data_IF_012223432048
#
_entry.id   IF_012223432048
#
_cell.length_a   1.000
_cell.length_b   1.000
_cell.length_c   1.000
_cell.angle_alpha   90.00
_cell.angle_beta   90.00
_cell.angle_gamma   90.00
#
_symmetry.space_group_name_H-M   'P 1'
#
loop_
_entity.id
_entity.type
_entity.pdbx_description
1 polymer ?
#
# COMPACT_ATOMS: atom_id res chain seq x y z
N UNK A 1 22.63 8.13 -33.22
CA UNK A 1 22.09 8.31 -32.42
C UNK A 1 22.43 8.80 -30.77
N UNK A 2 22.11 9.99 -30.58
CA UNK A 2 23.15 10.58 -29.31
C UNK A 2 22.12 10.64 -28.30
N UNK A 3 22.22 10.38 -27.06
CA UNK A 3 21.18 10.01 -26.02
C UNK A 3 20.86 11.62 -25.19
N UNK A 4 20.10 11.80 -25.13
CA UNK A 4 19.65 13.42 -24.57
C UNK A 4 20.51 13.79 -23.61
N UNK A 5 20.56 15.25 -23.22
CA UNK A 5 21.21 15.62 -21.69
C UNK A 5 20.36 15.33 -20.18
N UNK A 6 20.47 15.10 -19.41
CA UNK A 6 19.98 15.11 -18.38
C UNK A 6 19.47 15.90 -17.89
N UNK A 7 19.69 17.21 -18.13
CA UNK A 7 18.90 18.31 -18.15
C UNK A 7 17.39 18.83 -18.87
N UNK A 8 17.96 18.06 -20.40
CA UNK A 8 16.61 17.91 -21.25
C UNK A 8 15.79 17.43 -21.00
N UNK A 9 15.82 15.89 -20.44
CA UNK A 9 15.34 14.65 -19.98
C UNK A 9 14.52 15.26 -18.24
N UNK A 10 15.03 15.95 -17.77
CA UNK A 10 14.46 16.57 -16.34
C UNK A 10 13.76 17.59 -16.80
N UNK A 11 13.51 18.26 -17.89
CA UNK A 11 12.56 20.10 -18.02
C UNK A 11 11.71 18.85 -18.63
N UNK A 12 11.83 18.20 -20.00
CA UNK A 12 10.77 17.28 -20.53
C UNK A 12 9.88 16.49 -19.29
N UNK A 13 10.20 15.96 -18.32
CA UNK A 13 9.79 15.33 -16.83
C UNK A 13 8.87 16.03 -16.47
N UNK A 14 9.58 17.62 -16.31
CA UNK A 14 8.66 18.34 -15.39
C UNK A 14 7.68 19.14 -15.91
N UNK A 15 7.44 19.21 -17.44
CA UNK A 15 6.84 19.56 -18.43
C UNK A 15 5.87 18.96 -18.76
N UNK A 16 5.64 17.39 -18.64
CA UNK A 16 4.87 16.41 -18.85
C UNK A 16 4.14 16.56 -17.45
N UNK A 17 4.88 16.33 -16.40
CA UNK A 17 3.84 16.33 -15.05
C UNK A 17 3.01 17.66 -15.34
N UNK A 18 3.44 18.92 -15.42
CA UNK A 18 2.78 19.96 -15.28
C UNK A 18 1.12 19.86 -16.39
N UNK A 19 1.45 18.94 -17.57
CA UNK A 19 0.53 18.80 -18.32
C UNK A 19 -0.64 18.10 -17.87
N UNK A 20 0.28 16.35 -17.79
CA UNK A 20 -0.66 15.60 -16.54
C UNK A 20 -1.75 15.76 -15.39
N UNK A 21 -1.07 16.94 -14.62
CA UNK A 21 -1.53 17.86 -13.51
C UNK A 21 -2.88 18.45 -14.30
N UNK A 22 -2.61 19.47 -14.89
CA UNK A 22 -3.62 19.94 -15.32
C UNK A 22 -4.71 19.28 -15.95
N UNK A 23 -4.13 18.23 -17.02
CA UNK A 23 -5.20 17.61 -17.22
C UNK A 23 -6.16 16.83 -15.83
N UNK A 24 -5.85 16.10 -14.60
CA UNK A 24 -6.23 15.67 -13.81
C UNK A 24 -6.72 16.45 -12.99
N UNK A 25 -6.71 17.77 -13.29
CA UNK A 25 -7.37 18.51 -12.13
C UNK A 25 -8.75 19.19 -12.66
N UNK A 26 -8.49 18.72 -13.79
CA UNK A 26 -9.89 19.40 -15.04
C UNK A 26 -10.64 18.26 -15.03
N UNK A 27 -10.32 17.23 -14.44
CA UNK A 27 -11.22 15.68 -14.40
C UNK A 27 -11.64 15.59 -13.11
N UNK A 28 -11.18 15.88 -12.49
CA UNK A 28 -11.32 16.01 -10.69
C UNK A 28 -12.35 17.21 -10.39
N UNK A 29 -12.33 18.17 -11.56
CA UNK A 29 -13.39 19.32 -11.03
C UNK A 29 -14.97 19.00 -11.40
N UNK A 30 -15.35 17.89 -12.34
CA UNK A 30 -16.23 16.78 -12.76
C UNK A 30 -16.82 15.94 -11.53
N UNK A 31 -16.15 15.76 -10.95
CA UNK A 31 -16.49 14.45 -10.06
C UNK A 31 -17.51 14.75 -9.08
N UNK A 32 -18.17 13.75 -8.46
CA UNK A 32 -18.99 14.37 -7.75
C UNK A 32 -18.63 13.26 -5.74
N UNK A 33 -17.65 12.10 -6.21
CA UNK A 33 -17.55 11.41 -5.33
C UNK A 33 -16.35 10.63 -5.62
N UNK A 34 -15.72 10.85 -4.89
CA UNK A 34 -13.82 9.75 -5.08
C UNK A 34 -13.40 9.20 -3.80
N UNK A 35 -13.03 8.16 -4.01
CA UNK A 35 -12.42 6.83 -3.03
C UNK A 35 -11.10 6.76 -3.37
N UNK A 36 -10.50 7.15 -2.31
CA UNK A 36 -8.77 6.78 -2.28
C UNK A 36 -8.14 5.41 -1.71
N UNK A 37 -7.20 5.04 -2.60
CA UNK A 37 -6.02 4.15 -1.79
C UNK A 37 -4.48 4.92 -0.99
N UNK A 38 -4.42 4.97 -0.07
CA UNK A 38 -3.19 5.36 0.24
C UNK A 38 -2.09 3.86 0.46
N UNK A 39 -0.68 4.39 0.00
CA UNK A 39 0.14 2.86 -0.18
C UNK A 39 0.84 3.97 1.21
N UNK A 40 1.77 3.44 2.42
CA UNK A 40 2.91 4.84 2.81
C UNK A 40 3.93 2.93 3.08
N UNK A 41 5.33 3.53 2.56
CA UNK A 41 6.07 2.37 2.47
C UNK A 41 7.42 3.26 2.94
N UNK A 42 8.26 2.66 3.78
CA UNK A 42 9.66 2.97 4.14
C UNK A 42 10.85 2.24 3.18
N UNK A 43 11.30 3.21 2.45
CA UNK A 43 12.42 2.51 1.15
C UNK A 43 13.56 1.51 1.84
N UNK A 44 14.58 0.76 1.52
CA UNK A 44 15.80 0.41 1.87
C UNK A 44 16.31 1.14 2.35
N UNK A 45 16.38 2.83 2.07
CA UNK A 45 17.45 3.51 2.53
C UNK A 45 16.77 4.72 3.51
N UNK A 46 15.37 3.76 3.87
CA UNK A 46 14.81 4.42 5.47
C UNK A 46 13.92 6.08 5.07
N UNK A 47 14.00 6.02 3.46
CA UNK A 47 12.87 7.46 3.11
C UNK A 47 11.72 6.65 3.12
N UNK A 48 11.07 7.30 3.63
CA UNK A 48 9.22 6.98 3.39
C UNK A 48 8.85 7.77 2.52
N UNK A 49 7.46 6.97 1.63
CA UNK A 49 7.01 7.43 0.78
C UNK A 49 5.73 7.23 1.06
N UNK A 50 4.71 8.70 0.49
CA UNK A 50 3.01 8.14 0.48
C UNK A 50 2.71 8.40 -0.90
N UNK A 51 1.89 7.66 -1.53
CA UNK A 51 1.08 7.83 -2.81
C UNK A 51 -0.38 7.77 -2.25
N UNK A 52 -1.04 8.64 -2.79
CA UNK A 52 -2.23 8.38 -2.80
C UNK A 52 -2.70 8.04 -4.03
N UNK A 53 -3.71 7.17 -4.28
CA UNK A 53 -4.39 6.99 -5.81
C UNK A 53 -5.98 7.37 -4.85
N UNK A 54 -6.46 8.28 -6.89
CA UNK A 54 -8.06 8.36 -6.73
C UNK A 54 -8.59 7.68 -7.32
N UNK A 55 -9.99 7.06 -7.30
CA UNK A 55 -10.89 6.09 -7.64
C UNK A 55 -12.17 6.72 -7.89
N UNK A 56 -12.24 7.04 -8.93
CA UNK A 56 -14.06 7.85 -9.67
C UNK A 56 -14.57 6.74 -10.92
N UNK A 57 -15.24 7.23 -11.16
CA UNK A 57 -16.28 7.29 -11.73
C UNK A 57 -16.69 8.48 -13.34
N UNK A 58 -16.51 8.27 -14.26
CA UNK A 58 -17.09 10.28 -15.47
C UNK A 58 -18.35 9.77 -15.73
N UNK A 59 -18.71 11.03 -16.36
CA UNK A 59 -20.02 11.30 -16.38
C UNK A 59 -21.11 9.69 -17.53
N UNK A 60 -19.68 9.11 -18.17
CA UNK A 60 -20.22 7.64 -19.01
C UNK A 60 -19.78 6.60 -18.37
N UNK A 61 -19.60 6.97 -16.08
CA UNK A 61 -19.41 5.55 -16.14
C UNK A 61 -18.56 4.77 -16.16
N UNK A 62 -17.41 5.23 -17.01
CA UNK A 62 -16.41 4.86 -17.02
C UNK A 62 -14.85 4.63 -15.64
N UNK A 63 -14.72 3.65 -15.04
CA UNK A 63 -13.79 3.93 -14.16
C UNK A 63 -12.43 4.35 -14.45
N UNK A 64 -11.80 5.20 -13.45
CA UNK A 64 -10.88 5.54 -13.26
C UNK A 64 -9.82 5.48 -11.91
N UNK A 65 -8.45 5.17 -12.08
CA UNK A 65 -7.59 4.60 -10.55
C UNK A 65 -6.80 5.47 -11.40
N UNK A 66 -6.03 6.60 -11.01
CA UNK A 66 -5.01 7.32 -10.85
C UNK A 66 -4.13 7.48 -9.59
N UNK A 67 -2.81 7.96 -9.63
CA UNK A 67 -1.99 8.67 -8.73
C UNK A 67 -2.27 10.02 -8.77
N UNK A 68 -2.95 10.66 -7.70
CA UNK A 68 -3.42 12.16 -7.46
C UNK A 68 -1.97 12.52 -6.44
N UNK A 69 -1.19 12.08 -5.85
CA UNK A 69 0.12 12.29 -5.35
C UNK A 69 0.82 11.72 -4.79
N UNK A 70 2.31 11.88 -4.47
CA UNK A 70 3.03 10.97 -4.21
C UNK A 70 4.36 11.53 -3.79
N UNK A 71 4.70 11.85 -2.60
CA UNK A 71 5.48 12.41 -2.10
C UNK A 71 6.43 11.53 -1.19
N UNK A 72 8.04 12.14 -1.00
CA UNK A 72 8.70 11.21 0.01
C UNK A 72 8.09 12.17 1.45
N UNK A 73 8.09 11.36 2.16
CA UNK A 73 7.70 12.06 3.91
C UNK A 73 8.73 11.86 4.45
N UNK A 74 9.83 13.05 5.04
CA UNK A 74 10.60 13.50 5.24
C UNK A 74 10.40 13.64 7.36
N UNK A 75 9.10 13.92 7.27
CA UNK A 75 8.89 14.14 8.67
C UNK A 75 8.86 13.16 9.61
N UNK A 76 7.93 13.03 10.70
CA UNK A 76 7.80 12.61 11.64
C UNK A 76 6.76 11.86 11.16
N UNK A 77 6.57 10.29 11.01
CA UNK A 77 5.00 9.48 10.91
C UNK A 77 4.28 9.74 11.41
N UNK A 78 4.04 10.61 12.00
CA UNK A 78 2.94 10.75 13.24
C UNK A 78 1.57 11.13 12.23
N UNK A 79 0.70 10.53 12.75
CA UNK A 79 -0.60 10.47 12.25
C UNK A 79 -1.20 12.11 11.49
N UNK A 80 -0.50 12.70 13.04
CA UNK A 80 -1.16 13.88 12.35
C UNK A 80 -0.43 14.86 11.43
N UNK A 81 1.09 14.59 11.37
CA UNK A 81 1.38 15.12 10.02
C UNK A 81 1.19 14.45 8.83
N UNK A 82 0.53 13.41 8.94
CA UNK A 82 0.44 12.68 7.38
C UNK A 82 -1.21 13.37 7.32
N UNK A 83 -1.76 13.27 8.12
CA UNK A 83 -3.53 13.70 8.19
C UNK A 83 -3.16 15.07 7.77
N UNK A 84 -2.68 16.19 8.06
CA UNK A 84 -2.46 17.45 7.44
C UNK A 84 -1.63 17.56 6.31
N UNK A 85 -0.56 16.32 5.91
CA UNK A 85 -0.31 16.45 4.39
C UNK A 85 -1.36 16.25 3.46
N UNK A 86 -1.74 15.31 3.75
CA UNK A 86 -2.71 14.47 3.06
C UNK A 86 -4.30 15.91 2.62
N UNK A 87 -4.75 16.21 3.69
CA UNK A 87 -5.55 17.70 3.80
C UNK A 87 -5.40 18.57 3.32
N UNK A 88 -4.18 19.16 3.20
CA UNK A 88 -3.69 20.13 2.06
C UNK A 88 -3.51 20.19 0.76
N UNK A 89 -3.47 18.76 0.57
CA UNK A 89 -2.86 18.46 -1.00
C UNK A 89 -4.29 18.40 -1.40
N UNK A 90 -5.51 17.19 -0.70
CA UNK A 90 -7.29 17.56 -1.47
C UNK A 90 -7.38 18.61 -1.50
N UNK A 91 -7.18 19.64 -0.75
CA UNK A 91 -7.90 21.06 -0.44
C UNK A 91 -7.24 21.56 -1.76
N UNK A 92 -5.50 21.33 -1.71
CA UNK A 92 -5.24 21.50 -3.23
C UNK A 92 -5.67 21.98 -4.81
N UNK A 93 -6.07 20.03 -4.64
CA UNK A 93 -6.77 19.66 -5.88
C UNK A 93 -8.23 20.29 -5.82
N UNK A 94 -8.87 20.76 -4.71
CA UNK A 94 -10.31 20.95 -4.48
C UNK A 94 -10.91 19.87 -4.50
N UNK A 95 -10.79 19.01 -3.94
CA UNK A 95 -11.29 17.43 -3.72
C UNK A 95 -11.72 17.15 -2.23
N UNK A 96 -11.45 17.42 -1.47
CA UNK A 96 -11.22 17.06 -0.28
C UNK A 96 -12.92 16.37 0.45
N UNK A 97 -13.82 17.65 0.24
CA UNK A 97 -15.26 17.53 0.15
C UNK A 97 -15.53 16.72 -0.52
N UNK A 98 -15.43 16.03 -1.88
CA UNK A 98 -15.76 14.49 -2.21
C UNK A 98 -15.17 13.35 -1.99
N UNK A 99 -14.36 13.33 -1.04
CA UNK A 99 -13.83 12.23 -0.60
C UNK A 99 -14.97 11.33 0.54
N UNK A 100 -15.25 10.32 -0.26
CA UNK A 100 -16.31 9.68 0.39
C UNK A 100 -15.72 7.92 1.04
N UNK A 101 -14.64 7.95 1.00
CA UNK A 101 -13.65 6.51 1.79
C UNK A 101 -11.87 7.09 1.51
N UNK A 102 -11.11 6.52 2.38
CA UNK A 102 -9.81 5.83 2.27
C UNK A 102 -9.67 4.25 2.67
N UNK A 103 -9.36 3.71 1.65
CA UNK A 103 -8.23 2.51 1.88
C UNK A 103 -6.80 2.80 1.84
N UNK A 104 -6.81 1.67 3.03
CA UNK A 104 -5.05 1.87 3.25
C UNK A 104 -4.92 0.49 4.57
N UNK A 105 -3.61 0.38 4.31
CA UNK A 105 -3.35 -0.90 5.26
C UNK A 105 -2.97 -0.74 6.83
N UNK A 106 -2.57 -1.65 7.75
CA UNK A 106 -2.97 -1.34 8.88
C UNK A 106 -2.11 -0.85 9.96
N UNK A 107 -1.02 -0.09 9.39
CA UNK A 107 -0.32 0.88 9.58
C UNK A 107 -0.79 1.88 10.73
N UNK A 108 -0.37 1.40 11.98
CA UNK A 108 -0.48 2.38 13.28
C UNK A 108 -0.60 4.23 12.63
N UNK A 109 0.12 4.44 11.84
CA UNK A 109 0.55 6.21 11.62
C UNK A 109 -0.78 6.56 10.42
N UNK A 110 -1.02 5.60 9.38
CA UNK A 110 -2.12 5.74 8.53
C UNK A 110 -3.83 5.54 9.07
N UNK A 111 -3.50 4.62 9.81
CA UNK A 111 -4.72 4.95 11.13
C UNK A 111 -5.20 5.95 12.17
N UNK A 112 -4.03 6.41 12.37
CA UNK A 112 -4.43 7.63 13.51
C UNK A 112 -4.54 9.02 12.36
N UNK A 113 -4.04 8.54 10.91
CA UNK A 113 -3.95 9.94 10.37
C UNK A 113 -5.37 9.81 9.99
N UNK A 114 -6.05 8.93 9.44
CA UNK A 114 -7.57 8.60 8.95
C UNK A 114 -8.05 9.34 10.31
N UNK A 115 -8.17 8.79 10.99
CA UNK A 115 -9.00 9.03 12.26
C UNK A 115 -9.03 10.76 12.38
N UNK A 116 -8.32 11.66 12.18
CA UNK A 116 -8.12 13.05 12.20
C UNK A 116 -8.51 13.34 10.88
N UNK A 117 -8.65 12.59 9.48
CA UNK A 117 -9.38 14.06 8.69
C UNK A 117 -11.01 13.91 8.78
N UNK A 118 -12.03 14.38 8.33
CA UNK A 118 -12.95 14.67 8.14
C UNK A 118 -13.89 13.33 8.83
N UNK A 119 -14.73 13.31 9.81
CA UNK A 119 -15.69 11.93 10.33
C UNK A 119 -16.62 11.77 8.78
N UNK A 120 -17.00 12.42 8.22
CA UNK A 120 -17.71 11.46 7.16
C UNK A 120 -16.88 11.06 5.98
N UNK A 121 -15.48 10.79 6.29
CA UNK A 121 -14.70 10.19 5.29
C UNK A 121 -14.52 8.32 6.01
N UNK A 122 -15.14 7.61 4.95
CA UNK A 122 -15.06 5.95 5.51
C UNK A 122 -13.30 5.83 6.14
N UNK A 123 -12.84 5.14 6.57
CA UNK A 123 -11.74 4.51 6.47
C UNK A 123 -11.58 3.00 6.03
N UNK A 124 -11.28 2.24 5.27
CA UNK A 124 -11.57 0.85 4.68
C UNK A 124 -9.89 0.40 5.21
N UNK A 125 -10.07 -1.10 5.36
CA UNK A 125 -8.72 -2.08 5.01
C UNK A 125 -8.79 -2.50 3.76
N UNK A 126 -7.20 -2.14 3.66
CA UNK A 126 -6.66 -2.86 2.44
C UNK A 126 -6.94 -4.84 3.02
N UNK A 127 -8.02 -5.10 1.78
CA UNK A 127 -7.79 -6.41 1.57
C UNK A 127 -6.86 -7.53 1.71
N UNK A 128 -5.77 -6.59 0.69
CA UNK A 128 -4.33 -7.76 0.55
C UNK A 128 -3.71 -7.52 1.56
N UNK A 129 -3.61 -6.54 2.61
CA UNK A 129 -2.64 -6.24 3.60
C UNK A 129 -3.43 -7.42 4.92
N UNK A 130 -4.96 -7.71 4.90
CA UNK A 130 -5.42 -8.51 5.60
C UNK A 130 -5.15 -10.11 5.14
N UNK A 131 -5.37 -10.15 3.95
CA UNK A 131 -5.24 -11.88 3.38
C UNK A 131 -3.37 -12.25 4.17
N UNK A 132 -2.68 -11.41 3.64
CA UNK A 132 -1.20 -11.54 3.79
C UNK A 132 -1.32 -12.13 5.29
N UNK A 133 -1.59 -11.01 6.22
CA UNK A 133 -1.29 -11.15 7.39
C UNK A 133 -2.42 -12.27 8.33
N UNK A 134 -2.99 -13.15 7.45
CA UNK A 134 -4.01 -14.37 7.85
C UNK A 134 -3.06 -15.39 7.52
N UNK A 135 -2.30 -15.21 5.68
CA UNK A 135 -1.81 -16.26 5.36
C UNK A 135 -0.08 -16.64 6.55
N UNK A 136 0.64 -15.48 6.56
CA UNK A 136 1.49 -15.05 7.41
C UNK A 136 1.60 -15.79 9.07
N UNK A 137 0.36 -15.52 9.41
CA UNK A 137 0.02 -16.16 10.41
C UNK A 137 -0.35 -17.84 10.36
N UNK A 138 -0.88 -18.19 9.53
CA UNK A 138 -1.00 -19.55 9.46
C UNK A 138 0.14 -20.30 9.05
N UNK A 139 0.97 -19.27 8.45
CA UNK A 139 2.54 -20.56 8.12
C UNK A 139 2.78 -20.43 9.52
N UNK A 140 3.14 -19.39 10.80
CA UNK A 140 3.86 -19.59 11.52
C UNK A 140 5.20 -18.59 11.28
N UNK A 141 5.20 -18.02 10.55
CA UNK A 141 6.31 -16.65 10.12
C UNK A 141 6.54 -15.51 11.39
N UNK A 142 5.15 -15.98 12.04
CA UNK A 142 5.28 -14.99 12.96
C UNK A 142 6.09 -15.37 14.70
N UNK A 143 6.63 -16.07 14.38
CA UNK A 143 7.07 -17.00 16.05
C UNK A 143 8.72 -17.05 15.66
N UNK A 144 9.47 -16.40 14.64
CA UNK A 144 10.55 -16.28 14.16
C UNK A 144 11.47 -15.05 14.86
N UNK A 145 11.02 -14.24 15.04
CA UNK A 145 12.01 -13.10 15.60
C UNK A 145 12.07 -13.00 17.30
N UNK A 146 10.67 -13.91 17.78
CA UNK A 146 11.47 -13.60 19.31
C UNK A 146 11.65 -15.06 19.81
N UNK A 147 12.74 -16.00 19.17
CA UNK A 147 13.28 -17.24 19.60
C UNK A 147 14.70 -16.77 19.97
N UNK A 148 15.29 -16.05 18.77
CA UNK A 148 16.33 -15.38 19.51
C UNK A 148 17.28 -14.45 20.22
N UNK A 149 16.44 -13.92 21.19
CA UNK A 149 17.06 -12.82 22.36
C UNK A 149 16.33 -13.01 23.33
N UNK A 150 16.60 -14.13 23.78
CA UNK A 150 16.40 -14.60 25.40
C UNK A 150 16.85 -15.55 25.57
N UNK A 151 17.85 -15.75 26.08
CA UNK A 151 19.38 -16.60 26.83
C UNK A 151 18.82 -17.90 26.99
N UNK A 152 19.96 -18.99 27.21
CA UNK A 152 19.42 -20.27 27.37
C UNK A 152 19.85 -20.75 28.12
N UNK A 153 18.71 -21.00 29.46
CA UNK A 153 18.86 -21.80 30.85
C UNK A 153 17.55 -22.08 30.89
N UNK A 154 16.71 -22.26 31.00
CA UNK A 154 16.06 -23.59 31.68
C UNK A 154 15.08 -24.66 30.65
N UNK A 155 15.52 -25.92 30.61
CA UNK A 155 14.78 -26.45 30.50
C UNK A 155 14.17 -27.35 31.42
N UNK A 156 13.01 -27.00 31.86
CA UNK A 156 12.45 -27.81 32.29
C UNK A 156 10.82 -28.13 32.03
N UNK A 157 10.28 -29.34 31.10
CA UNK A 157 8.87 -29.51 30.71
C UNK A 157 7.41 -28.62 31.51
N UNK A 158 6.68 -28.57 30.81
CA UNK A 158 5.47 -28.70 30.21
C UNK A 158 4.44 -28.92 29.49
N UNK A 159 3.92 -29.84 29.92
CA UNK A 159 3.16 -30.59 28.52
C UNK A 159 2.21 -29.76 28.13
N UNK A 160 2.29 -29.92 26.56
CA UNK A 160 1.58 -30.19 25.34
C UNK A 160 0.02 -30.55 25.45
N UNK A 161 -1.09 -30.31 25.74
CA UNK A 161 -2.44 -31.29 25.38
C UNK A 161 -2.63 -30.73 23.72
N UNK A 162 -1.98 -31.82 23.34
CA UNK A 162 -2.19 -32.39 22.22
C UNK A 162 -3.61 -32.46 21.35
N UNK A 163 -4.32 -31.28 20.67
CA UNK A 163 -5.42 -31.66 20.05
C UNK A 163 -5.88 -30.49 18.90
N UNK A 164 -5.17 -30.20 17.95
CA UNK A 164 -5.58 -31.77 16.60
C UNK A 164 -4.55 -31.09 15.81
N UNK A 165 -3.60 -32.60 15.36
CA UNK A 165 -2.50 -32.55 14.06
C UNK A 165 -3.64 -32.57 12.45
N UNK A 166 -3.47 -31.56 12.30
CA UNK A 166 -3.45 -32.54 10.72
C UNK A 166 -2.21 -31.91 10.12
N UNK A 167 -1.37 -32.86 9.45
CA UNK A 167 -0.33 -32.96 8.39
C UNK A 167 0.28 -31.96 7.97
N UNK A 168 1.27 -31.51 8.77
CA UNK A 168 2.47 -30.70 8.00
C UNK A 168 3.81 -30.59 8.90
N UNK A 169 3.48 -31.71 9.80
CA UNK A 169 5.00 -31.31 10.82
C UNK A 169 6.26 -32.07 10.33
N UNK A 170 6.57 -32.05 8.62
CA UNK A 170 7.83 -33.10 8.10
C UNK A 170 8.82 -31.96 7.46
N UNK A 171 8.34 -30.78 7.34
CA UNK A 171 9.09 -29.88 6.52
C UNK A 171 10.39 -29.15 7.67
N UNK A 172 10.69 -29.48 8.70
CA UNK A 172 11.75 -28.87 9.32
C UNK A 172 12.93 -28.89 9.04
N UNK A 173 13.83 -29.73 8.20
CA UNK A 173 14.99 -30.24 8.60
C UNK A 173 15.74 -29.25 7.08
N UNK A 174 15.44 -29.05 5.96
CA UNK A 174 16.07 -28.45 4.89
C UNK A 174 15.62 -26.72 4.61
N UNK A 175 15.38 -26.11 5.09
CA UNK A 175 14.87 -24.61 4.76
C UNK A 175 15.80 -23.30 4.63
N UNK A 176 17.30 -23.73 5.19
CA UNK A 176 17.97 -23.27 4.84
C UNK A 176 18.82 -22.85 3.58
N UNK A 177 18.50 -23.17 3.06
CA UNK A 177 19.06 -23.48 1.35
C UNK A 177 18.12 -23.09 0.65
N UNK A 178 16.79 -22.85 1.02
CA UNK A 178 15.83 -23.09 0.21
C UNK A 178 15.28 -21.62 -0.19
N UNK A 179 15.77 -20.40 0.83
CA UNK A 179 15.00 -19.00 1.46
C UNK A 179 16.54 -18.47 0.79
N UNK A 180 17.65 -19.00 0.67
CA UNK A 180 18.62 -17.72 0.53
C UNK A 180 18.90 -18.27 -1.16
N UNK A 181 18.46 -19.15 -1.99
CA UNK A 181 18.84 -19.48 -2.74
C UNK A 181 17.26 -19.09 -4.01
N UNK A 182 16.64 -17.96 -3.86
CA UNK A 182 15.40 -17.44 -4.15
C UNK A 182 15.32 -15.69 -4.13
N UNK A 183 16.02 -15.57 -3.05
CA UNK A 183 16.20 -14.05 -3.22
C UNK A 183 17.61 -13.27 -3.12
N UNK A 184 18.73 -14.05 -4.20
CA UNK A 184 19.82 -13.49 -4.89
C UNK A 184 19.26 -13.34 -6.29
N UNK A 185 18.38 -13.20 -6.95
CA UNK A 185 18.26 -12.18 -8.29
C UNK A 185 17.73 -10.72 -8.47
N UNK A 186 18.40 -9.75 -8.80
CA UNK A 186 18.20 -8.48 -9.16
C UNK A 186 17.20 -8.17 -9.75
N UNK A 187 16.42 -7.17 -9.61
CA UNK A 187 15.57 -5.90 -10.70
C UNK A 187 14.27 -6.29 -11.08
N UNK A 188 13.55 -7.26 -10.64
CA UNK A 188 12.07 -7.45 -11.17
C UNK A 188 11.14 -7.72 -10.47
N UNK A 189 11.23 -8.24 -9.06
CA UNK A 189 10.53 -8.79 -8.12
C UNK A 189 9.36 -7.85 -7.21
N UNK A 190 10.62 -6.80 -6.87
CA UNK A 190 10.10 -5.15 -6.06
C UNK A 190 8.70 -4.64 -7.05
N UNK A 191 8.86 -4.88 -8.37
CA UNK A 191 8.02 -4.02 -9.38
C UNK A 191 6.85 -5.11 -9.67
N UNK A 192 6.80 -6.16 -9.64
CA UNK A 192 5.15 -7.36 -9.17
C UNK A 192 4.75 -7.44 -8.08
N UNK A 193 5.52 -7.13 -7.19
CA UNK A 193 4.88 -6.98 -5.54
C UNK A 193 3.91 -5.55 -5.79
N UNK A 194 5.03 -4.28 -6.36
CA UNK A 194 3.30 -3.26 -6.39
C UNK A 194 2.16 -3.32 -7.59
N UNK A 195 2.91 -3.75 -8.65
CA UNK A 195 1.91 -4.56 -9.76
C UNK A 195 0.64 -5.28 -9.09
N UNK A 196 1.30 -6.40 -8.01
CA UNK A 196 0.08 -7.18 -7.63
C UNK A 196 -0.76 -6.37 -7.27
N UNK A 197 -0.47 -5.47 -6.05
CA UNK A 197 -1.17 -4.10 -5.62
C UNK A 197 -2.31 -3.63 -6.44
N UNK A 198 -1.35 -3.22 -7.28
CA UNK A 198 -2.10 -1.94 -8.28
C UNK A 198 -2.96 -2.95 -8.92
N UNK A 199 -2.90 -4.41 -9.56
CA UNK A 199 -3.43 -5.06 -10.27
C UNK A 199 -4.89 -5.56 -9.07
N UNK A 200 -5.15 -5.77 -8.00
CA UNK A 200 -5.60 -5.90 -7.55
C UNK A 200 -6.99 -4.63 -7.00
N UNK A 201 -6.61 -3.85 -7.77
CA UNK A 201 -7.86 -2.47 -7.84
C UNK A 201 -8.70 -2.91 -9.13
N UNK A 202 -9.84 -3.80 -8.07
CA UNK A 202 -10.88 -4.48 -8.71
C UNK A 202 -11.37 -3.98 -10.56
N UNK A 203 -10.61 -4.78 -10.99
CA UNK A 203 -11.21 -5.12 -12.40
C UNK A 203 -12.97 -5.71 -12.32
N UNK A 204 -13.93 -4.66 -12.00
CA UNK A 204 -15.25 -5.11 -11.77
C UNK A 204 -15.74 -5.16 -13.62
N UNK A 205 -15.37 -5.93 -14.19
CA UNK A 205 -15.60 -6.63 -15.46
C UNK A 205 -16.71 -7.83 -15.26
N UNK A 206 -17.76 -7.30 -15.42
CA UNK A 206 -19.03 -8.33 -15.69
C UNK A 206 -19.77 -8.63 -14.35
N UNK A 207 -21.06 -7.62 -14.20
CA UNK A 207 -22.10 -8.59 -13.81
C UNK A 207 -23.42 -7.78 -13.82
N UNK A 208 -24.32 -8.66 -14.89
CA UNK A 208 -25.52 -7.94 -15.91
C UNK A 208 -26.43 -7.05 -15.10
N UNK A 209 -26.94 -6.23 -15.46
CA UNK A 209 -27.63 -5.26 -14.83
C UNK A 209 -29.18 -5.95 -15.06
N UNK A 210 -30.03 -6.25 -14.03
CA UNK A 210 -31.63 -7.06 -13.63
C UNK A 210 -32.17 -6.01 -13.63
N UNK A 211 -32.72 -5.14 -14.46
CA UNK A 211 -33.70 -4.16 -14.74
C UNK A 211 -34.93 -3.98 -13.68
#
# INVERSE_FOLDING_TARGET
YLPPHRNQVSNHLKYLYNVHLTALKEQLQNIDYIGLTFDFWTSRRSVSFLCITGHWFDDKCLYFSKVIHFSSFNERHTGFNISRSVKEKLESLGIYHKVVAITCDGGQNLVSACSQLDGSIKRIWCCTHRLHLVIINSLGFWNIENKLDNNPTNCLTTEIPATTTSSFDVISNNQQELMDTSWSDENETGIYFISLVLSFNIKFEGLPIVS
#
